data_IF_605022677928
#
_entry.id   IF_605022677928
#
_cell.length_a   1.000
_cell.length_b   1.000
_cell.length_c   1.000
_cell.angle_alpha   90.00
_cell.angle_beta   90.00
_cell.angle_gamma   90.00
#
_symmetry.space_group_name_H-M   'P 1'
#
loop_
_entity.id
_entity.type
_entity.pdbx_description
1 polymer ?
#
# COMPACT_ATOMS: atom_id res chain seq x y z
N UNK A 1 -1.79 -16.26 13.93
CA UNK A 1 -2.52 -16.99 12.88
C UNK A 1 -2.81 -16.43 11.68
N UNK A 2 -3.17 -16.35 10.63
CA UNK A 2 -3.54 -15.86 9.48
C UNK A 2 -5.05 -15.69 9.43
N UNK A 3 -5.87 -15.19 8.56
CA UNK A 3 -7.60 -15.14 8.73
C UNK A 3 -7.46 -16.19 7.32
N UNK A 4 -7.01 -15.96 6.37
CA UNK A 4 -7.25 -16.56 5.14
C UNK A 4 -6.84 -17.91 5.11
N UNK A 5 -7.94 -19.15 4.83
CA UNK A 5 -6.96 -20.53 4.49
C UNK A 5 -5.94 -20.67 3.65
N UNK A 6 -6.04 -20.17 2.64
CA UNK A 6 -4.92 -20.01 1.70
C UNK A 6 -3.59 -19.64 2.57
N UNK A 7 -3.86 -18.25 2.87
CA UNK A 7 -2.53 -17.80 3.54
C UNK A 7 -2.36 -18.54 4.67
N UNK A 8 -2.66 -19.74 5.23
CA UNK A 8 -2.58 -20.34 6.57
C UNK A 8 -1.43 -21.24 5.50
N UNK A 9 -1.85 -21.83 4.35
CA UNK A 9 -1.60 -22.88 3.84
C UNK A 9 0.24 -22.14 3.09
N UNK A 10 0.00 -21.24 2.97
CA UNK A 10 1.22 -20.62 2.54
C UNK A 10 2.16 -20.28 3.59
N UNK A 11 1.93 -20.04 4.70
CA UNK A 11 2.93 -19.96 6.33
C UNK A 11 3.38 -21.16 6.75
N UNK A 12 2.47 -22.37 6.37
CA UNK A 12 2.48 -23.55 6.51
C UNK A 12 3.91 -24.07 5.52
N UNK A 13 3.64 -23.96 4.46
CA UNK A 13 4.47 -24.28 3.29
C UNK A 13 5.81 -23.61 4.13
N UNK A 14 6.08 -22.43 4.17
CA UNK A 14 7.21 -21.33 4.18
C UNK A 14 7.65 -22.17 5.93
N UNK A 15 7.34 -22.38 6.48
CA UNK A 15 7.54 -23.12 7.93
C UNK A 15 8.41 -24.01 7.79
N UNK A 16 8.04 -24.94 6.77
CA UNK A 16 8.96 -26.35 5.88
C UNK A 16 10.16 -25.98 5.42
N UNK A 17 10.16 -24.76 5.05
CA UNK A 17 11.47 -24.42 4.05
C UNK A 17 12.70 -23.98 5.27
N UNK A 18 13.98 -24.78 4.76
CA UNK A 18 15.05 -24.55 5.45
C UNK A 18 15.76 -22.95 5.51
N UNK A 19 15.39 -22.08 6.50
CA UNK A 19 15.36 -20.84 6.27
C UNK A 19 16.46 -20.37 6.81
N UNK A 20 17.47 -21.15 7.28
CA UNK A 20 18.83 -20.86 7.15
C UNK A 20 19.26 -20.99 6.31
N UNK A 21 19.26 -22.22 5.42
CA UNK A 21 19.71 -22.53 4.25
C UNK A 21 19.16 -20.71 3.08
N UNK A 22 18.07 -20.35 3.00
CA UNK A 22 17.87 -19.69 2.62
C UNK A 22 18.52 -18.27 2.57
N UNK A 23 18.90 -18.00 3.80
CA UNK A 23 19.28 -16.93 4.68
C UNK A 23 20.99 -16.85 4.08
N UNK A 24 21.46 -17.75 4.07
CA UNK A 24 23.30 -18.32 3.74
C UNK A 24 23.13 -17.84 2.09
N UNK A 25 21.84 -18.31 1.36
CA UNK A 25 21.83 -18.59 0.02
C UNK A 25 21.39 -16.30 -0.53
N UNK A 26 20.94 -15.20 0.71
CA UNK A 26 20.82 -14.15 0.31
C UNK A 26 19.55 -14.11 -0.09
N UNK A 27 18.88 -15.04 0.31
CA UNK A 27 17.17 -15.50 -0.32
C UNK A 27 16.25 -14.74 0.80
N UNK A 28 15.25 -14.10 -0.10
CA UNK A 28 14.08 -13.48 0.71
C UNK A 28 12.68 -13.64 0.33
N UNK A 29 12.11 -14.31 1.54
CA UNK A 29 10.37 -14.10 1.09
C UNK A 29 9.90 -12.85 0.94
N UNK A 30 8.83 -12.58 -0.23
CA UNK A 30 8.76 -11.44 -1.24
C UNK A 30 8.02 -11.71 -2.14
N UNK A 31 7.78 -10.53 -3.01
CA UNK A 31 6.61 -10.02 -3.93
C UNK A 31 5.09 -9.83 -3.07
N UNK A 32 4.30 -9.86 -4.01
CA UNK A 32 2.80 -9.10 -3.41
C UNK A 32 2.16 -10.07 -2.04
N UNK A 33 2.88 -11.37 -1.91
CA UNK A 33 2.28 -12.69 -0.53
C UNK A 33 2.86 -11.69 0.48
N UNK A 34 4.73 -11.51 0.72
CA UNK A 34 4.63 -10.94 1.78
C UNK A 34 4.70 -9.99 2.44
N UNK A 35 4.04 -8.73 1.67
CA UNK A 35 3.56 -7.49 1.74
C UNK A 35 2.26 -7.76 2.13
N UNK A 36 1.27 -8.44 2.00
CA UNK A 36 -0.25 -8.90 2.29
C UNK A 36 -0.14 -9.27 3.63
N UNK A 37 0.74 -10.37 3.62
CA UNK A 37 0.76 -11.13 5.00
C UNK A 37 0.88 -10.32 6.11
N UNK A 38 2.00 -9.40 5.95
CA UNK A 38 2.77 -8.27 6.93
C UNK A 38 1.95 -6.74 6.78
N UNK A 39 0.71 -6.78 6.08
CA UNK A 39 0.32 -5.53 6.29
C UNK A 39 -1.27 -5.86 6.44
N UNK A 40 -1.69 -6.92 7.02
CA UNK A 40 -3.35 -7.45 7.27
C UNK A 40 -4.11 -7.87 6.70
N UNK A 41 -3.57 -8.59 5.30
CA UNK A 41 -4.59 -9.50 4.68
C UNK A 41 -5.33 -8.94 4.10
N UNK A 42 -4.94 -7.31 3.13
CA UNK A 42 -6.16 -6.11 2.65
C UNK A 42 -6.82 -7.30 1.32
N UNK A 43 -6.16 -7.97 1.34
CA UNK A 43 -6.44 -9.09 -0.25
C UNK A 43 -5.87 -11.00 -0.23
N UNK A 44 -6.90 -11.08 -1.28
CA UNK A 44 -5.82 -12.44 -1.00
C UNK A 44 -4.78 -12.71 -2.13
N UNK A 45 -3.72 -13.17 -1.61
CA UNK A 45 -2.32 -13.21 -2.29
C UNK A 45 -1.97 -14.60 -2.64
N UNK A 46 -1.80 -15.07 -3.31
CA UNK A 46 -1.65 -16.84 -4.04
C UNK A 46 -0.01 -17.23 -4.30
N UNK A 47 0.23 -16.54 -4.59
CA UNK A 47 2.06 -16.93 -4.89
C UNK A 47 3.04 -16.79 -4.39
N UNK A 48 3.73 -17.99 -3.71
CA UNK A 48 5.02 -17.51 -2.91
C UNK A 48 6.26 -17.30 -3.79
N UNK A 49 7.24 -16.28 -3.34
CA UNK A 49 7.56 -15.61 -4.36
C UNK A 49 8.85 -15.50 -3.39
N UNK A 50 10.14 -16.04 -3.86
CA UNK A 50 11.54 -15.30 -3.64
C UNK A 50 12.64 -14.52 -3.78
N UNK A 51 13.08 -13.44 -3.31
CA UNK A 51 14.09 -13.09 -4.18
C UNK A 51 15.72 -12.83 -3.76
N UNK A 52 16.42 -13.83 -4.76
CA UNK A 52 17.85 -13.63 -4.25
C UNK A 52 18.70 -12.94 -4.99
N UNK A 53 19.43 -12.38 -3.73
CA UNK A 53 19.89 -11.01 -3.98
C UNK A 53 20.94 -10.88 -4.44
N UNK A 54 22.01 -12.74 -4.45
CA UNK A 54 23.53 -12.47 -5.30
C UNK A 54 23.72 -13.80 -6.34
N UNK A 55 24.42 -13.50 -6.95
CA UNK A 55 24.38 -14.80 -8.03
C UNK A 55 25.60 -16.20 -6.95
N UNK A 56 26.07 -15.93 -6.06
CA UNK A 56 26.65 -16.98 -5.42
C UNK A 56 25.29 -17.28 -4.53
N UNK A 57 24.91 -16.91 -3.73
CA UNK A 57 23.36 -17.65 -3.48
C UNK A 57 22.07 -18.11 -4.48
N UNK A 58 22.05 -17.61 -5.41
CA UNK A 58 21.48 -18.22 -6.57
C UNK A 58 22.24 -19.37 -7.26
N UNK A 59 23.52 -19.62 -7.19
CA UNK A 59 24.39 -20.76 -7.37
C UNK A 59 24.20 -21.62 -6.51
N UNK A 60 24.20 -21.67 -5.36
CA UNK A 60 23.63 -22.43 -3.71
C UNK A 60 22.38 -22.95 -4.15
N UNK A 61 21.27 -22.25 -3.99
CA UNK A 61 19.84 -22.89 -4.56
C UNK A 61 19.82 -23.69 -5.69
N UNK A 62 20.50 -23.50 -6.24
CA UNK A 62 20.92 -24.27 -7.87
C UNK A 62 21.31 -25.79 -7.33
N UNK A 63 22.71 -25.72 -6.96
CA UNK A 63 23.17 -26.65 -6.20
C UNK A 63 22.25 -27.87 -4.94
N UNK A 64 21.71 -27.06 -4.44
CA UNK A 64 21.06 -27.79 -3.67
C UNK A 64 19.84 -28.74 -4.01
N UNK A 65 18.86 -27.63 -4.51
CA UNK A 65 17.46 -28.57 -6.16
C UNK A 65 18.49 -29.73 -6.80
N UNK A 66 19.41 -29.73 -7.43
CA UNK A 66 20.42 -30.78 -7.71
C UNK A 66 20.65 -32.03 -6.85
N UNK A 67 21.08 -31.66 -5.86
CA UNK A 67 21.16 -33.06 -4.92
C UNK A 67 20.10 -33.25 -4.21
N UNK A 68 19.03 -33.32 -4.30
CA UNK A 68 17.70 -33.60 -3.48
C UNK A 68 16.47 -33.65 -4.62
N UNK A 69 15.64 -34.73 -4.47
CA UNK A 69 14.06 -34.36 -5.70
C UNK A 69 13.37 -32.82 -4.99
N UNK A 70 13.51 -32.67 -6.18
CA UNK A 70 12.17 -31.44 -5.64
C UNK A 70 12.68 -30.40 -5.15
N UNK A 71 11.77 -29.57 -4.12
CA UNK A 71 12.47 -28.44 -3.36
C UNK A 71 12.76 -28.84 -1.95
N UNK A 72 13.18 -30.13 -1.94
CA UNK A 72 13.99 -31.21 -0.50
C UNK A 72 15.23 -30.70 -0.08
N UNK A 73 15.70 -29.99 -1.67
CA UNK A 73 17.47 -29.89 -0.87
C UNK A 73 17.24 -28.22 -0.07
N UNK A 74 16.20 -27.62 -0.34
CA UNK A 74 15.47 -26.12 0.31
C UNK A 74 14.77 -26.12 1.35
N UNK A 75 14.44 -27.34 1.86
CA UNK A 75 13.75 -27.70 3.20
C UNK A 75 14.12 -28.66 3.73
N UNK A 76 13.31 -28.57 5.44
CA UNK A 76 13.80 -29.48 6.23
C UNK A 76 13.55 -30.76 6.64
N UNK A 77 12.26 -31.41 5.72
CA UNK A 77 12.22 -32.50 4.91
C UNK A 77 11.32 -32.27 3.76
N UNK A 78 10.63 -33.73 3.30
CA UNK A 78 10.38 -33.48 1.71
C UNK A 78 9.20 -32.36 1.74
N UNK A 79 8.65 -31.99 0.31
CA UNK A 79 7.45 -31.14 0.15
C UNK A 79 7.12 -31.94 -1.49
N UNK A 80 5.81 -32.19 -0.95
CA UNK A 80 4.87 -32.87 -2.17
C UNK A 80 5.00 -31.43 -3.19
N UNK A 81 5.23 -32.22 -4.86
CA UNK A 81 5.04 -31.10 -6.17
C UNK A 81 3.96 -31.71 -6.72
N UNK A 82 3.32 -30.95 -7.70
CA UNK A 82 2.52 -31.25 -8.29
C UNK A 82 3.37 -31.46 -9.51
N UNK A 83 4.49 -30.89 -10.32
CA UNK A 83 5.30 -30.74 -10.94
C UNK A 83 6.76 -31.14 -10.84
N UNK A 84 7.48 -31.36 -11.73
CA UNK A 84 9.28 -31.08 -11.14
C UNK A 84 9.20 -29.44 -11.52
N UNK A 85 10.92 -29.15 -10.58
CA UNK A 85 11.02 -28.06 -10.63
C UNK A 85 11.99 -27.44 -11.88
N UNK A 86 11.15 -26.34 -12.44
CA UNK A 86 11.94 -25.64 -13.87
C UNK A 86 12.84 -24.54 -13.12
N UNK A 87 14.48 -25.01 -14.04
CA UNK A 87 15.61 -23.92 -12.93
C UNK A 87 16.07 -23.60 -14.76
N UNK A 88 15.65 -22.11 -14.94
CA UNK A 88 17.14 -21.34 -15.54
C UNK A 88 17.79 -20.23 -14.94
N UNK A 89 18.30 -19.36 -16.33
CA UNK A 89 19.24 -18.52 -15.73
C UNK A 89 18.73 -17.15 -14.42
N UNK A 90 17.29 -17.27 -14.56
CA UNK A 90 16.56 -16.05 -13.56
C UNK A 90 15.88 -16.52 -12.91
N UNK A 91 15.17 -17.90 -12.44
CA UNK A 91 14.57 -18.50 -11.09
C UNK A 91 14.20 -20.10 -11.40
N UNK A 92 13.99 -20.03 -10.61
CA UNK A 92 13.48 -21.69 -9.93
C UNK A 92 11.81 -21.60 -9.76
N UNK A 93 11.15 -22.13 -10.63
CA UNK A 93 9.75 -21.94 -10.81
C UNK A 93 9.11 -23.79 -10.10
N UNK A 94 8.17 -23.62 -9.61
CA UNK A 94 7.46 -24.99 -9.47
C UNK A 94 5.91 -24.86 -8.57
N UNK A 95 5.35 -25.61 -8.49
CA UNK A 95 4.18 -26.34 -7.59
C UNK A 95 4.08 -27.08 -6.41
N UNK A 96 4.22 -26.14 -5.13
CA UNK A 96 4.03 -27.25 -3.71
C UNK A 96 2.93 -27.68 -3.61
N UNK A 97 2.44 -28.76 -2.93
CA UNK A 97 0.73 -29.07 -2.85
C UNK A 97 1.25 -28.85 -1.31
N UNK A 98 0.07 -28.21 -0.32
CA UNK A 98 -0.20 -28.41 0.55
C UNK A 98 -1.89 -28.62 0.74
N UNK A 99 -2.28 -29.49 1.97
CA UNK A 99 -3.49 -29.69 1.75
C UNK A 99 -4.41 -30.15 0.78
N UNK A 100 -3.38 -30.52 -0.57
CA UNK A 100 -4.33 -30.88 -1.77
C UNK A 100 -4.26 -29.58 -2.41
N UNK A 101 -3.74 -28.52 -2.15
CA UNK A 101 -4.26 -27.24 -2.89
C UNK A 101 -2.69 -26.82 -3.44
N UNK A 102 -2.57 -27.00 -4.63
CA UNK A 102 -1.58 -26.42 -5.49
C UNK A 102 -0.83 -24.64 -4.76
N UNK A 103 -0.01 -24.65 -4.71
CA UNK A 103 0.85 -23.10 -4.15
C UNK A 103 1.62 -23.13 -5.25
N UNK A 104 2.20 -21.84 -6.08
CA UNK A 104 3.13 -21.39 -7.15
C UNK A 104 4.32 -20.81 -6.24
N UNK A 105 5.78 -21.56 -6.51
CA UNK A 105 6.72 -21.49 -5.74
C UNK A 105 7.78 -20.78 -7.27
N UNK A 106 8.18 -19.50 -6.63
CA UNK A 106 9.34 -18.90 -7.43
C UNK A 106 10.49 -18.31 -6.10
N UNK A 107 11.38 -18.83 -7.01
CA UNK A 107 12.91 -18.27 -6.50
C UNK A 107 13.46 -17.36 -7.76
N UNK A 108 13.40 -16.40 -8.03
CA UNK A 108 14.16 -15.47 -8.75
C UNK A 108 15.19 -14.77 -8.28
N UNK A 109 16.20 -14.35 -9.11
CA UNK A 109 17.42 -13.78 -8.95
C UNK A 109 17.31 -12.26 -9.26
N UNK A 110 17.32 -11.72 -8.03
CA UNK A 110 16.92 -10.39 -7.70
C UNK A 110 17.97 -9.27 -8.52
N UNK A 111 18.54 -8.49 -9.78
CA UNK A 111 19.26 -8.11 -10.42
C UNK A 111 19.43 -6.38 -10.22
N UNK A 112 18.46 -6.29 -10.04
CA UNK A 112 18.24 -4.60 -10.41
C UNK A 112 18.84 -3.61 -9.80
N UNK A 113 18.18 -4.30 -8.16
CA UNK A 113 18.30 -3.56 -6.74
C UNK A 113 19.14 -4.32 -5.79
N UNK A 114 20.14 -3.76 -4.93
CA UNK A 114 20.86 -4.17 -4.11
C UNK A 114 19.28 -4.60 -2.88
N UNK A 115 19.12 -6.09 -2.43
CA UNK A 115 18.36 -6.13 -1.82
C UNK A 115 18.97 -6.79 -0.15
N UNK A 116 18.06 -6.25 0.90
CA UNK A 116 18.18 -7.17 2.00
C UNK A 116 16.86 -7.28 2.67
N UNK A 117 16.83 -8.37 3.69
CA UNK A 117 15.58 -8.53 4.99
C UNK A 117 16.50 -9.68 6.23
N UNK A 118 15.18 -9.82 6.56
CA UNK A 118 15.51 -10.04 8.22
C UNK A 118 15.02 -11.83 8.49
N UNK A 119 15.57 -12.66 9.01
CA UNK A 119 14.72 -13.73 9.88
C UNK A 119 13.10 -13.46 10.33
N UNK A 120 12.17 -14.10 9.75
CA UNK A 120 11.30 -14.02 10.53
C UNK A 120 10.88 -15.20 11.30
N UNK A 121 10.59 -15.39 12.91
CA UNK A 121 10.59 -16.46 13.55
C UNK A 121 9.35 -16.76 13.31
N UNK A 122 7.99 -15.86 13.09
CA UNK A 122 6.45 -16.21 12.33
C UNK A 122 6.75 -17.39 11.47
N UNK A 123 7.30 -16.80 10.17
CA UNK A 123 7.45 -17.97 8.88
C UNK A 123 8.16 -18.67 9.53
N UNK A 124 9.28 -18.76 9.28
CA UNK A 124 10.57 -19.79 9.72
C UNK A 124 11.50 -19.59 8.48
N UNK A 125 11.19 -18.34 7.85
CA UNK A 125 11.82 -18.04 6.75
C UNK A 125 12.77 -16.39 7.06
N UNK A 126 13.59 -16.38 6.18
CA UNK A 126 13.98 -14.55 5.61
C UNK A 126 12.67 -13.99 4.85
N UNK A 127 12.86 -12.72 5.75
CA UNK A 127 11.93 -11.85 4.35
C UNK A 127 12.33 -10.36 4.40
N UNK A 128 12.29 -10.34 3.59
CA UNK A 128 12.31 -8.88 2.49
C UNK A 128 12.01 -7.83 3.50
N UNK A 129 12.96 -6.98 3.48
CA UNK A 129 13.15 -5.76 4.81
C UNK A 129 11.78 -5.16 3.65
N UNK A 130 10.86 -3.78 4.67
CA UNK A 130 9.79 -2.81 4.05
C UNK A 130 10.35 -2.21 2.75
N UNK A 131 11.72 -1.51 2.71
CA UNK A 131 12.32 -0.30 2.21
C UNK A 131 12.58 -1.42 0.68
N UNK A 132 12.75 -2.61 1.05
CA UNK A 132 12.94 -2.94 -0.51
C UNK A 132 11.85 -3.56 -1.04
N UNK A 133 10.56 -3.64 0.01
CA UNK A 133 9.35 -4.19 -0.60
C UNK A 133 8.44 -2.93 -1.63
N UNK A 134 8.92 -2.07 -1.09
CA UNK A 134 8.29 -0.63 -1.51
C UNK A 134 9.15 -0.36 -2.89
N UNK A 135 10.38 -0.48 -2.65
CA UNK A 135 11.59 -0.42 -4.26
C UNK A 135 11.30 -1.26 -5.39
N UNK A 136 10.71 -3.06 -4.85
CA UNK A 136 10.22 -3.63 -5.66
C UNK A 136 8.86 -3.62 -6.40
N UNK A 137 7.91 -3.09 -5.65
CA UNK A 137 6.66 -2.53 -6.04
C UNK A 137 7.04 -1.15 -6.82
N UNK A 138 7.40 -0.09 -6.55
CA UNK A 138 8.03 0.58 -7.55
C UNK A 138 8.61 0.44 -8.70
N UNK A 139 9.46 -0.24 -8.95
CA UNK A 139 10.15 -1.32 -10.21
C UNK A 139 8.50 -1.73 -11.11
N UNK A 140 8.41 -2.84 -10.07
CA UNK A 140 6.63 -3.85 -10.71
C UNK A 140 5.72 -2.86 -11.21
N UNK A 141 5.36 -1.36 -10.95
CA UNK A 141 4.87 -0.80 -11.05
C UNK A 141 5.27 -0.04 -12.34
N UNK A 142 5.81 0.20 -12.52
CA UNK A 142 6.83 1.07 -13.94
C UNK A 142 7.25 -0.32 -15.26
N UNK A 143 7.35 -1.30 -14.75
CA UNK A 143 7.49 -2.56 -15.91
C UNK A 143 6.04 -2.65 -16.33
N UNK A 144 5.35 -2.63 -15.65
CA UNK A 144 3.81 -2.84 -15.88
C UNK A 144 2.53 -1.39 -16.08
N UNK A 145 3.58 -0.15 -16.39
CA UNK A 145 2.77 0.94 -16.44
C UNK A 145 1.87 0.81 -17.84
N UNK A 146 1.08 1.33 -18.40
CA UNK A 146 -0.50 1.19 -18.85
C UNK A 146 -0.86 -0.05 -19.38
N UNK A 147 -0.32 -1.37 -18.69
CA UNK A 147 -1.07 -2.50 -18.61
C UNK A 147 -1.90 -2.53 -17.93
N UNK A 148 -3.50 -2.61 -18.45
CA UNK A 148 -4.50 -2.87 -18.12
C UNK A 148 -4.80 -4.32 -17.51
N UNK A 149 -4.15 -5.42 -18.28
CA UNK A 149 -4.28 -6.44 -17.47
C UNK A 149 -4.20 -6.52 -15.79
N UNK A 150 -2.93 -5.86 -15.97
CA UNK A 150 -1.87 -5.85 -14.05
C UNK A 150 -2.93 -5.55 -13.56
N UNK A 151 -4.26 -4.54 -13.65
CA UNK A 151 -5.42 -3.96 -13.29
C UNK A 151 -4.55 -2.94 -11.99
N UNK A 152 -3.73 -2.54 -12.34
CA UNK A 152 -2.77 -1.84 -11.36
C UNK A 152 -2.62 -1.66 -10.00
N UNK A 153 -2.20 -3.54 -9.76
CA UNK A 153 -2.22 -3.97 -8.34
C UNK A 153 -0.96 -3.80 -7.87
N UNK A 154 -0.01 -3.26 -8.45
CA UNK A 154 1.35 -2.58 -7.49
C UNK A 154 0.96 -1.38 -7.54
N UNK A 155 0.27 -0.23 -8.20
CA UNK A 155 -0.15 0.94 -7.41
C UNK A 155 -1.12 0.75 -6.41
N UNK A 156 -1.86 -0.25 -6.22
CA UNK A 156 -2.89 -0.23 -5.36
C UNK A 156 -2.64 -1.05 -3.87
N UNK A 157 -1.44 -2.09 -4.36
CA UNK A 157 -0.41 -2.38 -3.41
C UNK A 157 0.45 -1.46 -2.82
N UNK A 158 0.87 -0.64 -3.65
CA UNK A 158 1.67 0.95 -3.16
C UNK A 158 0.78 1.45 -1.76
N UNK A 159 -0.54 1.61 -2.23
CA UNK A 159 -1.65 2.50 -1.86
C UNK A 159 -1.96 2.36 -0.13
N UNK A 160 -1.91 0.40 -0.56
CA UNK A 160 -2.22 -0.35 1.00
C UNK A 160 -0.86 -0.06 1.72
N UNK A 161 0.33 -0.45 1.18
CA UNK A 161 2.11 -0.04 2.29
C UNK A 161 1.86 1.28 2.87
N UNK A 162 1.26 1.73 1.82
CA UNK A 162 1.67 3.53 2.37
C UNK A 162 0.80 4.00 3.90
N UNK A 163 -0.92 3.45 3.50
CA UNK A 163 -1.62 3.60 4.80
C UNK A 163 -1.13 2.67 5.53
N UNK A 164 -0.52 1.56 5.80
CA UNK A 164 -0.31 0.69 6.88
C UNK A 164 1.24 0.87 7.42
N UNK A 165 2.09 1.37 6.64
CA UNK A 165 3.49 1.10 7.34
C UNK A 165 4.26 3.11 7.12
N UNK A 166 3.22 3.70 6.45
CA UNK A 166 4.01 5.43 6.45
C UNK A 166 4.11 5.32 4.79
N UNK A 167 4.32 6.78 4.20
CA UNK A 167 5.35 7.03 3.74
C UNK A 167 6.49 6.24 2.81
N UNK A 168 6.33 6.06 1.51
CA UNK A 168 7.77 5.87 0.99
C UNK A 168 9.08 5.77 1.31
N UNK A 169 9.55 5.29 1.68
CA UNK A 169 10.89 5.81 2.31
C UNK A 169 11.66 5.99 1.52
N UNK A 170 12.58 7.44 1.33
CA UNK A 170 13.84 7.75 0.80
C UNK A 170 14.50 7.11 0.13
N UNK A 171 15.15 6.10 0.47
CA UNK A 171 15.89 5.05 0.27
C UNK A 171 15.15 4.03 -0.36
N UNK A 172 13.75 3.65 -0.41
CA UNK A 172 13.48 2.80 -1.62
C UNK A 172 13.09 3.40 -2.62
N UNK A 173 13.01 4.95 -2.96
CA UNK A 173 12.57 5.86 -3.67
C UNK A 173 14.01 5.86 -4.92
N UNK A 174 15.49 6.14 -3.72
CA UNK A 174 16.87 6.19 -4.46
C UNK A 174 16.94 4.72 -5.05
N UNK A 175 16.52 3.31 -4.33
CA UNK A 175 16.88 2.41 -4.90
C UNK A 175 16.23 2.11 -6.38
N UNK A 176 14.80 2.32 -6.41
CA UNK A 176 14.07 1.99 -7.57
C UNK A 176 14.61 2.94 -8.77
N UNK A 177 14.74 4.64 -8.39
CA UNK A 177 15.47 5.75 -9.24
C UNK A 177 16.82 5.08 -10.07
N UNK A 178 17.58 4.56 -8.60
CA UNK A 178 19.11 3.98 -9.34
C UNK A 178 18.64 2.66 -10.29
N UNK A 179 18.05 2.25 -10.29
CA UNK A 179 18.09 1.23 -10.87
C UNK A 179 16.87 1.55 -12.87
N UNK A 180 16.14 2.48 -12.54
CA UNK A 180 15.22 2.47 -13.99
C UNK A 180 15.19 3.98 -14.02
N UNK A 181 15.64 5.41 -13.19
CA UNK A 181 15.49 6.65 -13.52
C UNK A 181 14.54 7.78 -12.63
N UNK A 182 14.60 8.45 -13.73
CA UNK A 182 13.26 9.33 -13.73
C UNK A 182 11.98 8.65 -13.85
N UNK A 183 12.20 7.80 -14.57
CA UNK A 183 10.70 7.34 -15.07
C UNK A 183 9.70 6.81 -13.61
N UNK A 184 10.24 6.10 -13.01
CA UNK A 184 9.68 5.67 -11.28
C UNK A 184 8.46 6.51 -10.80
N UNK A 185 8.83 7.61 -10.79
CA UNK A 185 8.30 9.18 -10.04
C UNK A 185 7.05 9.05 -11.44
N UNK A 186 7.68 9.21 -12.26
CA UNK A 186 6.46 9.52 -13.46
C UNK A 186 5.64 8.23 -13.42
N UNK A 187 6.01 7.37 -13.30
CA UNK A 187 4.71 6.32 -13.74
C UNK A 187 4.09 5.76 -12.31
N UNK A 188 4.53 6.09 -11.12
CA UNK A 188 3.76 6.31 -10.29
C UNK A 188 2.44 7.44 -9.85
N UNK A 189 2.97 8.35 -10.85
CA UNK A 189 2.12 9.48 -10.69
C UNK A 189 0.99 9.19 -11.93
N UNK A 190 0.99 8.60 -13.33
CA UNK A 190 0.41 7.67 -13.78
C UNK A 190 -1.00 7.05 -13.43
N UNK A 191 -0.28 6.36 -12.61
CA UNK A 191 -1.00 5.59 -11.34
C UNK A 191 -2.04 6.11 -10.57
N UNK A 192 -1.28 6.56 -10.45
CA UNK A 192 -1.96 7.85 -8.82
C UNK A 192 -3.03 8.84 -10.08
N UNK A 193 -2.57 9.21 -11.07
CA UNK A 193 -3.92 9.70 -11.62
C UNK A 193 -5.10 9.07 -12.39
N UNK A 194 -4.58 7.69 -13.05
CA UNK A 194 -5.63 6.73 -13.37
C UNK A 194 -6.67 6.05 -12.21
N UNK A 195 -5.98 6.36 -11.07
CA UNK A 195 -7.01 5.57 -10.38
C UNK A 195 -7.75 6.62 -9.51
N UNK A 196 -7.32 7.56 -9.29
CA UNK A 196 -8.36 8.98 -9.22
C UNK A 196 -8.99 9.43 -9.90
N UNK A 197 -8.84 9.45 -11.16
CA UNK A 197 -9.71 9.68 -11.78
C UNK A 197 -10.80 8.72 -12.74
N UNK A 198 -11.05 7.71 -12.33
CA UNK A 198 -11.00 6.66 -12.96
C UNK A 198 -12.06 5.42 -11.71
N UNK A 199 -13.13 6.37 -11.21
CA UNK A 199 -13.32 5.60 -9.94
C UNK A 199 -13.85 4.20 -9.91
N UNK A 200 -14.70 4.02 -11.73
CA UNK A 200 -15.69 2.73 -11.49
C UNK A 200 -14.23 1.74 -11.78
N UNK A 201 -12.98 2.45 -12.84
CA UNK A 201 -11.80 1.07 -13.50
C UNK A 201 -11.67 1.02 -11.51
N UNK A 202 -11.50 1.79 -10.85
CA UNK A 202 -10.39 1.56 -9.43
C UNK A 202 -11.73 0.38 -8.45
N UNK A 203 -12.65 0.53 -8.71
CA UNK A 203 -13.78 -0.22 -8.04
C UNK A 203 -13.92 -1.91 -9.03
N UNK A 204 -13.89 -1.71 -10.21
CA UNK A 204 -13.31 -2.92 -10.73
C UNK A 204 -11.80 -3.73 -10.63
N UNK A 205 -11.36 -3.02 -9.88
CA UNK A 205 -9.63 -3.57 -9.37
C UNK A 205 -9.68 -4.12 -8.21
N UNK A 206 -10.59 -3.61 -7.75
CA UNK A 206 -11.39 -3.99 -5.86
C UNK A 206 -11.63 -4.93 -5.85
N UNK A 207 -12.95 -4.61 -7.10
CA UNK A 207 -13.79 -6.07 -6.67
C UNK A 207 -13.24 -7.35 -7.55
N UNK A 208 -11.93 -7.66 -8.08
CA UNK A 208 -11.52 -8.41 -9.13
C UNK A 208 -10.46 -8.82 -7.99
N UNK A 209 -9.87 -8.16 -7.29
CA UNK A 209 -9.12 -8.26 -5.74
C UNK A 209 -9.49 -9.08 -4.82
N UNK A 210 -10.91 -8.71 -4.75
CA UNK A 210 -11.92 -9.40 -3.61
C UNK A 210 -11.50 -8.22 -2.48
N UNK A 211 -11.20 -7.54 -2.71
CA UNK A 211 -10.75 -6.38 -2.01
C UNK A 211 -12.15 -5.39 -1.31
N UNK A 212 -12.01 -4.97 -0.16
CA UNK A 212 -13.13 -4.01 0.69
C UNK A 212 -13.43 -2.70 -0.43
N UNK A 213 -14.86 -2.24 -1.26
CA UNK A 213 -15.15 -1.71 -1.43
C UNK A 213 -15.07 -0.15 -1.21
N UNK A 214 -14.77 0.10 0.36
CA UNK A 214 -14.45 1.41 0.78
C UNK A 214 -13.00 2.04 0.57
N UNK A 215 -12.27 0.71 0.18
CA UNK A 215 -10.96 1.67 -0.35
C UNK A 215 -10.97 2.23 -1.68
N UNK A 216 -12.16 2.16 -2.32
CA UNK A 216 -12.35 3.25 -3.52
C UNK A 216 -11.76 4.45 -3.00
N UNK A 217 -12.21 5.12 -2.39
CA UNK A 217 -12.20 6.39 -1.47
C UNK A 217 -10.47 6.41 -0.80
N UNK A 218 -10.46 5.39 -0.22
CA UNK A 218 -8.93 5.77 0.33
C UNK A 218 -7.82 5.19 -0.66
N UNK A 219 -7.48 4.56 -1.22
CA UNK A 219 -6.63 4.24 -2.38
C UNK A 219 -5.96 5.88 -2.79
N UNK A 220 -7.00 6.43 -3.42
CA UNK A 220 -6.71 7.48 -4.39
C UNK A 220 -6.17 8.70 -3.44
N UNK A 221 -6.64 8.51 -2.11
CA UNK A 221 -5.91 9.81 -1.37
C UNK A 221 -4.77 9.71 -0.89
N UNK A 222 -4.56 8.35 -0.64
CA UNK A 222 -3.00 7.63 -0.24
C UNK A 222 -2.32 8.18 -1.03
N UNK A 223 -2.15 7.64 -2.22
CA UNK A 223 -1.38 7.65 -3.59
C UNK A 223 -1.31 9.47 -4.15
N UNK A 224 -2.08 10.13 -3.94
CA UNK A 224 -2.01 11.46 -3.88
C UNK A 224 -1.13 12.31 -2.64
N UNK A 225 -1.58 11.48 -1.89
CA UNK A 225 -0.88 12.38 -0.68
C UNK A 225 0.88 11.96 -0.92
N UNK A 226 0.85 11.06 -1.22
CA UNK A 226 2.39 10.62 -1.51
C UNK A 226 3.05 11.05 -2.44
N UNK A 227 1.87 11.17 -3.83
CA UNK A 227 2.56 11.88 -5.00
C UNK A 227 2.73 13.53 -4.73
N UNK A 228 1.81 14.12 -4.00
CA UNK A 228 2.39 15.58 -3.92
C UNK A 228 3.98 15.55 -2.36
N UNK A 229 3.99 14.61 -1.81
CA UNK A 229 5.32 14.33 -0.91
C UNK A 229 6.76 14.33 -1.91
N UNK A 230 6.49 13.38 -2.77
CA UNK A 230 7.42 12.97 -2.99
C UNK A 230 8.18 13.89 -4.59
N UNK A 231 7.04 14.85 -5.44
CA UNK A 231 7.03 14.85 -6.35
C UNK A 231 5.90 16.24 -6.71
N UNK A 232 5.36 16.99 -5.70
CA UNK A 232 4.67 18.33 -5.29
C UNK A 232 4.28 18.85 -6.81
N UNK A 233 5.33 18.74 -7.97
CA UNK A 233 5.18 19.69 -9.24
C UNK A 233 3.99 18.38 -10.29
N UNK A 234 4.43 17.33 -10.25
CA UNK A 234 3.33 16.57 -10.51
C UNK A 234 2.06 16.26 -9.78
N UNK A 235 1.76 16.43 -8.43
CA UNK A 235 0.39 16.57 -8.00
C UNK A 235 -0.66 17.52 -8.43
N UNK A 236 -1.76 17.14 -8.67
CA UNK A 236 -2.42 17.83 -9.26
C UNK A 236 -3.24 18.67 -8.60
N UNK A 237 -3.27 18.34 -6.95
CA UNK A 237 -4.01 19.33 -6.11
C UNK A 237 -3.26 20.26 -5.82
N UNK A 238 -3.47 21.50 -5.81
CA UNK A 238 -2.52 22.23 -5.23
C UNK A 238 -2.64 22.44 -3.59
N UNK A 239 -1.92 23.22 -2.88
CA UNK A 239 -1.78 23.13 -1.74
C UNK A 239 -3.09 24.07 -1.05
N UNK A 240 -3.87 23.35 0.05
CA UNK A 240 -5.04 23.89 0.80
C UNK A 240 -4.76 25.34 0.73
N UNK A 241 -5.55 26.19 -0.09
CA UNK A 241 -5.68 27.44 0.03
C UNK A 241 -6.07 27.63 1.55
N UNK A 242 -5.92 29.67 2.06
CA UNK A 242 -5.86 30.08 3.27
C UNK A 242 -7.22 29.89 3.48
N UNK A 243 -7.92 29.83 4.54
CA UNK A 243 -9.22 29.76 5.02
C UNK A 243 -10.33 31.69 4.90
N UNK A 244 -8.75 32.50 4.57
CA UNK A 244 -9.47 33.62 4.36
C UNK A 244 -9.87 33.43 3.40
N UNK A 245 -9.22 33.04 1.89
CA UNK A 245 -9.58 33.19 0.83
C UNK A 245 -10.82 32.31 0.45
N UNK A 246 -11.05 30.41 0.75
CA UNK A 246 -11.95 30.42 1.06
C UNK A 246 -13.07 30.88 1.48
N UNK A 247 -13.10 31.89 2.26
CA UNK A 247 -14.41 33.22 2.51
C UNK A 247 -14.48 33.83 2.05
N UNK A 248 -13.61 34.32 1.32
CA UNK A 248 -13.66 35.38 0.25
C UNK A 248 -13.77 35.14 -1.05
N UNK A 249 -13.63 33.82 -1.65
CA UNK A 249 -14.17 33.15 -2.82
C UNK A 249 -15.72 32.49 -2.52
N UNK A 250 -16.20 32.48 -1.39
CA UNK A 250 -17.87 31.90 -0.96
C UNK A 250 -18.47 32.73 -0.15
N UNK A 251 -19.36 33.68 -0.71
CA UNK A 251 -20.54 34.63 -0.31
C UNK A 251 -21.63 33.83 1.01
N UNK A 252 -21.58 32.91 0.41
CA UNK A 252 -22.52 32.03 0.99
C UNK A 252 -21.77 31.92 2.39
N UNK A 253 -20.42 31.31 2.26
CA UNK A 253 -19.75 30.73 3.48
C UNK A 253 -19.71 31.57 4.71
N UNK A 254 -19.39 32.83 4.04
CA UNK A 254 -19.19 34.13 5.24
C UNK A 254 -20.21 34.45 5.79
N UNK A 255 -21.49 34.65 5.01
CA UNK A 255 -22.67 34.59 5.68
C UNK A 255 -23.18 33.27 6.42
N UNK A 256 -22.64 32.92 6.56
CA UNK A 256 -22.95 31.02 7.47
C UNK A 256 -22.09 31.56 8.77
N UNK A 257 -20.57 31.45 8.49
CA UNK A 257 -19.28 32.26 9.70
C UNK A 257 -20.31 33.07 10.47
N UNK A 258 -20.24 33.96 10.00
CA UNK A 258 -20.85 35.46 10.73
C UNK A 258 -22.20 35.18 11.39
N UNK A 259 -23.21 34.65 10.92
CA UNK A 259 -24.94 34.13 11.24
C UNK A 259 -24.05 33.17 12.83
N UNK A 260 -23.67 32.42 12.40
CA UNK A 260 -23.34 31.20 13.20
C UNK A 260 -22.44 31.68 14.43
N UNK A 261 -21.77 32.60 14.06
CA UNK A 261 -20.46 33.46 14.94
C UNK A 261 -19.18 32.94 15.38
N UNK A 262 -18.82 31.71 14.50
CA UNK A 262 -18.17 30.63 14.33
C UNK A 262 -16.43 31.93 14.32
N UNK A 263 -15.43 31.27 14.79
CA UNK A 263 -13.74 31.18 14.61
C UNK A 263 -14.01 30.07 13.54
N UNK A 264 -13.14 31.14 13.07
CA UNK A 264 -12.40 30.03 11.60
C UNK A 264 -10.84 29.60 12.66
N UNK A 265 -10.45 28.96 12.32
CA UNK A 265 -9.11 27.94 12.60
C UNK A 265 -8.47 27.34 11.28
N UNK A 266 -7.64 28.22 10.63
CA UNK A 266 -6.75 27.91 9.80
C UNK A 266 -6.52 26.09 10.20
N UNK A 267 -6.24 25.36 8.96
CA UNK A 267 -6.37 24.35 9.11
C UNK A 267 -4.40 23.62 9.02
N UNK A 268 -4.26 22.84 9.87
CA UNK A 268 -3.13 22.24 9.62
C UNK A 268 -3.48 21.11 8.21
N UNK A 269 -3.32 21.05 7.05
CA UNK A 269 -3.29 20.33 5.90
C UNK A 269 -1.82 19.63 5.14
N UNK A 270 -0.64 19.68 5.91
CA UNK A 270 -0.25 18.72 5.60
C UNK A 270 -0.59 17.41 6.95
N UNK A 271 -0.28 17.63 8.57
CA UNK A 271 -0.63 16.52 9.06
C UNK A 271 -1.97 16.73 10.60
N UNK A 272 -2.78 17.55 10.14
CA UNK A 272 -3.87 18.10 10.83
C UNK A 272 -4.69 16.85 10.88
N UNK A 273 -5.45 16.78 12.15
CA UNK A 273 -6.81 15.90 12.81
C UNK A 273 -7.74 16.65 13.81
N UNK A 274 -8.82 16.67 12.94
CA UNK A 274 -10.11 16.84 13.17
C UNK A 274 -11.20 16.14 13.57
N UNK A 275 -11.42 16.47 14.59
CA UNK A 275 -13.37 15.56 15.27
C UNK A 275 -14.13 16.68 15.38
N UNK A 276 -15.76 16.40 14.53
CA UNK A 276 -16.32 17.28 15.12
C UNK A 276 -17.34 17.11 13.42
N UNK A 277 -18.44 17.66 14.09
CA UNK A 277 -19.76 17.89 12.77
C UNK A 277 -19.69 18.38 12.14
N UNK A 278 -19.67 18.11 10.71
CA UNK A 278 -19.72 19.20 9.52
C UNK A 278 -21.05 20.10 9.53
N UNK A 279 -20.97 21.33 9.90
CA UNK A 279 -22.15 22.04 10.00
C UNK A 279 -22.89 22.95 8.56
N UNK A 280 -21.75 22.68 7.79
CA UNK A 280 -22.07 23.65 6.59
C UNK A 280 -21.19 23.14 5.42
N UNK A 281 -22.02 22.82 4.23
CA UNK A 281 -21.08 22.12 2.85
C UNK A 281 -21.68 23.36 1.50
N UNK A 282 -20.31 23.20 1.30
CA UNK A 282 -20.38 24.30 -0.15
C UNK A 282 -19.62 23.36 -1.66
N UNK A 283 -19.72 24.44 -2.63
CA UNK A 283 -18.87 23.91 -3.60
C UNK A 283 -17.61 23.63 -3.75
N UNK A 284 -16.94 24.58 -2.82
CA UNK A 284 -15.36 24.66 -2.64
C UNK A 284 -14.93 23.82 -1.40
N UNK A 285 -15.46 24.31 -0.50
CA UNK A 285 -14.71 23.79 0.72
C UNK A 285 -16.20 23.08 1.55
N UNK A 286 -15.93 22.84 3.12
CA UNK A 286 -17.18 22.35 4.19
C UNK A 286 -16.54 22.82 5.19
N UNK A 287 -17.38 23.21 6.26
CA UNK A 287 -16.97 23.70 7.61
C UNK A 287 -17.20 22.57 8.68
N UNK A 288 -16.48 22.12 9.26
CA UNK A 288 -16.43 21.07 10.54
C UNK A 288 -16.45 21.74 11.52
N UNK A 289 -17.46 21.92 12.75
CA UNK A 289 -17.19 22.34 14.06
C UNK A 289 -16.67 21.41 15.04
N UNK A 290 -15.40 21.71 15.26
CA UNK A 290 -14.25 20.91 16.26
C UNK A 290 -14.70 21.81 17.67
N UNK A 291 -15.68 21.98 17.95
CA UNK A 291 -16.08 22.42 19.23
C UNK A 291 -15.84 23.40 19.44
N UNK A 292 -16.54 24.47 20.88
CA UNK A 292 -16.43 25.72 21.46
C UNK A 292 -16.53 26.96 20.18
N UNK A 293 -17.59 26.55 19.15
CA UNK A 293 -17.92 27.58 17.87
C UNK A 293 -16.62 27.65 17.33
N UNK A 294 -15.49 26.75 16.98
CA UNK A 294 -14.42 26.63 16.54
C UNK A 294 -14.95 26.13 15.23
N UNK A 295 -14.72 26.59 13.97
CA UNK A 295 -14.52 25.44 12.70
C UNK A 295 -13.50 25.76 11.64
N UNK A 296 -13.17 24.72 11.20
CA UNK A 296 -12.31 24.45 10.49
C UNK A 296 -12.45 23.79 8.81
N UNK A 297 -11.83 24.95 8.37
CA UNK A 297 -12.53 24.31 6.39
C UNK A 297 -11.64 23.75 5.43
N UNK A 298 -12.45 22.76 5.17
CA UNK A 298 -11.71 21.99 4.30
C UNK A 298 -12.03 22.25 2.82
N UNK A 299 -10.77 22.10 1.85
CA UNK A 299 -11.46 22.75 0.63
C UNK A 299 -11.48 21.24 -0.11
N UNK A 300 -12.85 21.04 -1.16
CA UNK A 300 -12.90 19.87 -1.86
C UNK A 300 -12.49 19.30 -3.13
N UNK A 301 -11.62 20.04 -3.36
CA UNK A 301 -10.41 19.67 -4.29
C UNK A 301 -9.50 18.84 -3.62
N UNK A 302 -9.35 18.58 -2.12
CA UNK A 302 -8.59 17.41 -1.54
C UNK A 302 -9.37 16.50 -0.31
N UNK A 303 -10.89 16.23 -1.09
CA UNK A 303 -11.91 15.12 -0.74
C UNK A 303 -11.59 14.26 -1.40
N UNK A 304 -11.78 12.68 -0.62
CA UNK A 304 -11.43 11.59 -1.25
C UNK A 304 -13.41 11.25 -1.10
N UNK A 305 -13.63 11.41 -0.14
CA UNK A 305 -15.46 11.56 0.17
C UNK A 305 -16.04 13.02 0.80
N UNK A 306 -17.23 12.87 0.22
CA UNK A 306 -17.70 13.72 0.39
C UNK A 306 -18.80 14.00 1.55
N UNK A 307 -18.57 14.86 2.91
CA UNK A 307 -19.80 14.99 3.87
C UNK A 307 -20.68 15.48 3.98
N UNK A 308 -21.57 14.95 4.00
CA UNK A 308 -22.87 15.87 4.15
C UNK A 308 -23.03 16.61 5.51
N UNK A 309 -23.70 17.66 5.21
CA UNK A 309 -24.24 18.54 6.78
C UNK A 309 -25.17 17.76 7.34
N UNK A 310 -24.41 17.90 8.52
CA UNK A 310 -24.89 17.09 10.00
C UNK A 310 -23.87 15.71 10.21
N UNK A 311 -23.32 15.52 9.32
CA UNK A 311 -22.51 14.14 10.08
C UNK A 311 -21.48 14.43 10.80
N UNK A 312 -21.15 13.38 11.49
CA UNK A 312 -20.08 13.94 12.53
C UNK A 312 -18.66 12.83 12.07
N UNK A 313 -17.99 13.36 11.66
CA UNK A 313 -16.60 13.43 11.01
C UNK A 313 -15.48 13.64 11.81
N UNK A 314 -14.40 12.29 11.16
CA UNK A 314 -13.12 12.28 11.88
C UNK A 314 -12.55 12.93 10.63
N UNK A 315 -11.62 14.13 10.48
CA UNK A 315 -10.59 14.55 9.29
C UNK A 315 -9.19 14.37 9.59
N UNK A 316 -8.74 13.59 8.61
CA UNK A 316 -7.14 13.50 8.89
C UNK A 316 -6.05 13.43 7.73
N UNK A 317 -5.43 15.09 7.87
CA UNK A 317 -4.42 15.19 6.67
C UNK A 317 -3.21 14.58 6.67
N UNK A 318 -2.83 13.85 5.30
CA UNK A 318 -1.36 13.74 4.97
C UNK A 318 -1.02 14.57 3.59
N UNK A 319 0.17 15.21 3.90
CA UNK A 319 0.74 16.05 2.83
C UNK A 319 0.04 16.67 1.69
N UNK A 320 -1.50 17.40 2.16
CA UNK A 320 -2.38 18.12 1.75
C UNK A 320 -3.53 17.36 1.47
N UNK A 321 -3.65 16.03 2.12
CA UNK A 321 -4.73 15.34 1.40
C UNK A 321 -5.70 15.14 2.57
N UNK A 322 -7.23 15.42 2.31
CA UNK A 322 -8.29 14.89 3.89
C UNK A 322 -8.83 13.22 3.69
N UNK A 323 -8.43 12.63 4.76
CA UNK A 323 -9.01 11.49 4.80
C UNK A 323 -9.91 11.54 6.02
N UNK A 324 -11.75 11.19 5.32
CA UNK A 324 -12.95 11.72 6.00
C UNK A 324 -13.42 10.22 6.50
N UNK A 325 -13.44 9.73 7.82
CA UNK A 325 -13.85 9.12 8.22
C UNK A 325 -15.37 9.57 8.97
N UNK A 326 -16.73 8.44 8.89
CA UNK A 326 -17.91 9.05 9.78
C UNK A 326 -17.81 7.81 11.14
N UNK A 327 -17.44 8.36 12.24
CA UNK A 327 -17.82 8.27 13.95
C UNK A 327 -18.74 8.91 14.24
N UNK A 328 -19.41 7.12 14.58
CA UNK A 328 -20.61 7.14 15.73
C UNK A 328 -20.29 7.96 16.98
N UNK A 329 -21.21 8.81 17.06
CA UNK A 329 -21.30 9.73 18.16
C UNK A 329 -21.07 9.35 19.77
N UNK A 330 -21.73 8.16 19.79
CA UNK A 330 -21.01 7.45 21.40
C UNK A 330 -20.25 7.13 21.43
N UNK A 331 -19.15 6.48 20.62
CA UNK A 331 -17.65 5.74 20.88
C UNK A 331 -16.55 6.53 20.95
N UNK A 332 -16.60 7.37 21.65
CA UNK A 332 -15.36 8.28 22.02
C UNK A 332 -15.14 9.17 23.06
N UNK A 333 -16.26 8.33 24.22
CA UNK A 333 -16.78 9.02 25.51
C UNK A 333 -15.24 8.45 26.41
N UNK A 334 -14.46 7.13 25.38
CA UNK A 334 -13.26 6.50 26.22
C UNK A 334 -11.90 6.66 25.80
N UNK A 335 -11.92 8.01 25.14
CA UNK A 335 -10.31 8.53 24.36
C UNK A 335 -10.13 9.90 24.92
N UNK A 336 -11.14 10.37 26.13
CA UNK A 336 -10.63 11.35 27.33
C UNK A 336 -10.52 11.08 28.67
N UNK A 337 -10.14 10.07 28.62
CA UNK A 337 -8.84 10.10 30.14
C UNK A 337 -7.87 9.62 29.84
#
# INVERSE_FOLDING_TARGET
MFNRPHHQRIAALLSQLDGDLLSRCNTYFAGGTAIVLSAGEYRESVDVDFLCGSAEGYRMLREAIREKPGLDGLAKGPIELMRDVKTDQYGIRTFAQVDGVPLKVEFVLEGRIAIAGQYSPLLGVPVLCRDDMYAEKLLANDDRQGDRQSMNRDAIDLALMIDRWGSIPDAALAKAAGAYGQAIVSSFAKATQTLSTDRDYLAQCLAHMNMDAELVDRIPAVLQAELHRIAPELARVPPAPPASELIAQDPALGRFIADARAVVQQGNYDVGHYLGRVVWVGARCCAQDVGRGIVVLHPTEHWHAVPKAGDYVRVRYQHGVADWAAVARESSRDITR
#
